data_IF_943026810609
#
_entry.id   IF_943026810609
#
_cell.length_a   1.000
_cell.length_b   1.000
_cell.length_c   1.000
_cell.angle_alpha   90.00
_cell.angle_beta   90.00
_cell.angle_gamma   90.00
#
_symmetry.space_group_name_H-M   'P 1'
#
loop_
_entity.id
_entity.type
_entity.pdbx_description
1 polymer ?
#
# COMPACT_ATOMS: atom_id res chain seq x y z
N UNK A 1 11.07 7.73 -0.15
CA UNK A 1 11.46 7.67 -1.46
C UNK A 1 11.13 8.91 -2.61
N UNK A 2 11.63 9.10 -3.39
CA UNK A 2 11.45 10.64 -3.84
C UNK A 2 10.58 10.09 -5.12
N UNK A 3 8.87 9.36 -4.69
CA UNK A 3 8.09 9.26 -5.34
C UNK A 3 6.67 10.09 -5.43
N UNK A 4 5.59 9.79 -6.56
CA UNK A 4 4.67 10.31 -6.47
C UNK A 4 3.61 10.48 -5.27
N UNK A 5 3.83 9.65 -4.31
CA UNK A 5 2.88 9.63 -2.98
C UNK A 5 3.50 11.09 -2.37
N UNK A 6 4.74 11.19 -2.10
CA UNK A 6 4.97 12.07 -1.27
C UNK A 6 4.63 13.89 -2.01
N UNK A 7 3.45 14.22 -1.59
CA UNK A 7 2.76 15.29 -2.16
C UNK A 7 3.04 16.21 -1.46
N UNK A 8 3.81 16.60 -0.32
CA UNK A 8 4.21 17.48 0.62
C UNK A 8 4.57 18.85 -0.26
N UNK A 9 4.32 19.75 -0.48
CA UNK A 9 4.13 21.28 -0.96
C UNK A 9 4.19 21.44 -2.90
N UNK A 10 3.81 20.04 -3.19
CA UNK A 10 3.40 20.01 -4.64
C UNK A 10 1.72 20.98 -4.85
N UNK A 11 2.05 21.40 -6.33
CA UNK A 11 0.88 22.52 -6.68
C UNK A 11 0.15 21.66 -7.72
N UNK A 12 -0.90 22.39 -8.23
CA UNK A 12 -1.64 21.49 -9.55
C UNK A 12 -2.80 20.59 -9.66
N UNK A 13 -3.20 20.15 -7.99
CA UNK A 13 -3.83 19.61 -7.80
C UNK A 13 -5.54 20.20 -7.61
N UNK A 14 -5.56 21.52 -7.97
CA UNK A 14 -6.90 21.82 -7.62
C UNK A 14 -7.46 21.94 -6.19
N UNK A 15 -8.54 22.12 -5.86
CA UNK A 15 -9.02 21.86 -4.79
C UNK A 15 -9.69 21.47 -4.19
N UNK A 16 -9.89 21.02 -3.06
CA UNK A 16 -10.44 19.49 -2.37
C UNK A 16 -11.97 19.71 -2.41
N UNK A 17 -12.39 18.73 -3.02
CA UNK A 17 -14.22 18.50 -3.32
C UNK A 17 -14.52 17.54 -2.43
N UNK A 18 -15.00 17.27 -1.01
CA UNK A 18 -15.26 15.95 -0.34
C UNK A 18 -17.07 15.92 -0.90
N UNK A 19 -17.06 14.88 -0.70
CA UNK A 19 -18.30 14.13 -0.92
C UNK A 19 -19.46 14.20 0.12
N UNK A 20 -21.12 14.89 0.50
CA UNK A 20 -21.44 15.35 1.02
C UNK A 20 -22.12 13.26 1.33
N UNK A 21 -22.11 12.69 2.41
CA UNK A 21 -22.24 11.86 3.14
C UNK A 21 -21.77 10.29 2.58
N UNK A 22 -20.42 10.04 2.32
CA UNK A 22 -19.35 9.47 1.75
C UNK A 22 -19.93 8.51 2.42
N UNK A 23 -19.99 6.98 0.66
CA UNK A 23 -20.31 5.69 2.13
C UNK A 23 -18.71 5.09 2.57
N UNK A 24 -18.93 4.21 3.24
CA UNK A 24 -17.82 3.79 3.68
C UNK A 24 -16.79 2.97 2.55
N UNK A 25 -17.71 1.94 1.72
CA UNK A 25 -17.11 1.73 0.19
C UNK A 25 -18.13 1.78 -1.00
N UNK A 26 -18.23 2.75 -1.73
CA UNK A 26 -18.36 3.22 -3.14
C UNK A 26 -18.69 1.80 -3.65
N UNK A 27 -18.11 0.54 -3.85
CA UNK A 27 -18.58 -0.14 -4.31
C UNK A 27 -17.73 -1.50 -3.62
N UNK A 28 -19.09 -2.84 -3.51
CA UNK A 28 -18.37 -3.91 -2.83
C UNK A 28 -17.09 -4.61 -3.48
N UNK A 29 -16.30 -4.81 -3.79
CA UNK A 29 -14.78 -5.16 -4.23
C UNK A 29 -13.66 -4.22 -3.22
N UNK A 30 -13.86 -2.99 -2.94
CA UNK A 30 -13.21 -2.07 -1.94
C UNK A 30 -13.26 -3.33 -0.71
N UNK A 31 -14.40 -3.41 -0.02
CA UNK A 31 -14.74 -3.95 0.93
C UNK A 31 -13.94 -5.18 0.99
N UNK A 32 -13.89 -5.98 -0.29
CA UNK A 32 -13.37 -7.56 -0.69
C UNK A 32 -11.38 -6.89 -0.52
N UNK A 33 -11.32 -5.71 -0.80
CA UNK A 33 -9.90 -5.37 -0.79
C UNK A 33 -9.14 -5.07 1.00
N UNK A 34 -10.12 -4.23 1.29
CA UNK A 34 -10.03 -3.93 2.66
C UNK A 34 -9.79 -5.46 3.67
N UNK A 35 -10.49 -6.66 3.14
CA UNK A 35 -10.54 -7.49 4.32
C UNK A 35 -9.35 -8.09 3.82
N UNK A 36 -9.19 -8.48 2.44
CA UNK A 36 -7.85 -9.54 2.11
C UNK A 36 -6.85 -8.56 3.19
N UNK A 37 -6.43 -7.20 2.67
CA UNK A 37 -5.44 -6.65 3.43
C UNK A 37 -5.07 -6.93 5.06
N UNK A 38 -6.17 -6.86 5.69
CA UNK A 38 -6.65 -6.78 6.75
C UNK A 38 -5.97 -8.28 6.95
N UNK A 39 -6.70 -9.18 6.37
CA UNK A 39 -6.77 -10.75 6.74
C UNK A 39 -5.26 -11.51 6.30
N UNK A 40 -4.89 -10.80 5.42
CA UNK A 40 -3.22 -11.35 5.19
C UNK A 40 -2.45 -10.56 5.89
N UNK A 41 -2.60 -8.99 6.32
CA UNK A 41 -1.99 -8.25 7.40
C UNK A 41 -0.16 -8.20 6.86
N UNK A 42 0.49 -8.70 7.89
CA UNK A 42 1.99 -8.39 7.47
C UNK A 42 2.36 -6.80 8.32
N UNK A 43 4.02 -6.34 8.09
CA UNK A 43 4.48 -5.43 8.57
C UNK A 43 3.64 -4.36 7.38
N UNK A 44 3.17 -2.81 8.67
CA UNK A 44 2.60 -1.81 7.98
C UNK A 44 3.08 -1.20 6.82
N UNK A 45 4.98 -0.61 6.95
CA UNK A 45 5.84 -0.06 6.68
C UNK A 45 6.17 -0.85 5.24
N UNK A 46 6.49 -2.26 5.14
CA UNK A 46 6.22 -2.75 4.20
C UNK A 46 4.94 -2.71 3.23
N UNK A 47 3.83 -2.63 3.71
CA UNK A 47 2.49 -2.48 2.70
C UNK A 47 2.78 -1.25 2.21
N UNK A 48 2.96 -0.23 2.81
CA UNK A 48 3.18 1.37 2.62
C UNK A 48 3.95 1.33 1.72
N UNK A 49 5.21 1.25 2.14
CA UNK A 49 6.53 0.95 0.72
C UNK A 49 5.95 0.12 -0.53
N UNK A 50 4.98 -0.77 -0.62
CA UNK A 50 4.50 -1.44 -1.52
C UNK A 50 3.36 -0.88 -2.56
N UNK A 51 2.68 0.00 -2.12
CA UNK A 51 1.88 1.38 -2.36
C UNK A 51 2.76 2.73 -3.00
N UNK A 52 3.97 2.93 -2.20
CA UNK A 52 4.29 3.98 -2.77
C UNK A 52 5.22 3.69 -3.68
N UNK A 53 5.20 2.48 -4.54
CA UNK A 53 5.87 2.76 -5.86
C UNK A 53 4.89 1.44 -6.57
N UNK A 54 3.83 2.19 -6.45
CA UNK A 54 2.49 1.48 -7.48
C UNK A 54 2.90 2.37 -8.74
N UNK A 55 2.28 1.95 -9.82
CA UNK A 55 2.42 2.50 -11.13
C UNK A 55 2.44 4.15 -10.77
N UNK A 56 2.68 5.45 -10.86
CA UNK A 56 2.53 6.41 -10.50
C UNK A 56 1.19 7.30 -11.29
N UNK A 57 0.85 6.67 -12.48
CA UNK A 57 -0.20 7.25 -12.62
C UNK A 57 -1.70 6.76 -12.04
N UNK A 58 -1.83 5.31 -11.80
CA UNK A 58 -2.17 4.51 -10.73
C UNK A 58 -2.59 4.93 -9.91
N UNK A 59 -1.31 5.53 -8.96
CA UNK A 59 -1.61 6.42 -7.70
C UNK A 59 -2.28 7.75 -7.59
N UNK A 60 -2.31 8.14 -8.81
CA UNK A 60 -2.87 9.44 -8.84
C UNK A 60 -4.42 9.49 -9.45
N UNK A 61 -5.03 7.80 -10.12
CA UNK A 61 -6.24 8.23 -11.16
C UNK A 61 -7.11 7.09 -10.20
N UNK A 62 -6.73 6.13 -9.36
CA UNK A 62 -7.01 4.53 -9.27
C UNK A 62 -8.00 5.09 -7.49
N UNK A 63 -8.80 4.75 -7.51
CA UNK A 63 -9.47 4.72 -6.47
C UNK A 63 -8.74 4.49 -4.91
N UNK A 64 -8.70 4.87 -3.98
CA UNK A 64 -8.29 4.63 -2.38
C UNK A 64 -8.02 3.26 -2.32
N UNK A 65 -9.07 2.51 -2.59
CA UNK A 65 -8.50 0.53 -2.58
C UNK A 65 -7.80 0.40 -3.88
N UNK A 66 -7.98 0.93 -4.75
CA UNK A 66 -7.37 0.32 -5.75
C UNK A 66 -5.60 0.92 -5.34
N UNK A 67 -5.19 1.61 -4.99
CA UNK A 67 -3.76 1.79 -4.28
C UNK A 67 -3.26 0.52 -3.42
N UNK A 68 -4.44 0.04 -2.81
CA UNK A 68 -4.12 -0.85 -2.06
C UNK A 68 -4.29 -2.38 -2.10
N UNK A 69 -5.23 -2.10 -3.57
CA UNK A 69 -4.97 -3.65 -4.60
C UNK A 69 -3.57 -4.09 -5.06
N UNK A 70 -3.41 -2.31 -5.80
CA UNK A 70 -1.69 -2.83 -6.36
C UNK A 70 -0.48 -2.95 -5.63
N UNK A 71 -0.80 -2.36 -4.30
CA UNK A 71 0.22 -2.75 -2.97
C UNK A 71 0.34 -4.09 -2.91
N UNK A 72 -0.81 -4.60 -2.88
CA UNK A 72 -1.47 -6.09 -2.43
C UNK A 72 -0.74 -7.65 -3.07
N UNK A 73 -1.38 -6.71 -4.36
CA UNK A 73 -0.83 -7.70 -5.57
C UNK A 73 0.68 -7.92 -5.95
N UNK A 74 1.32 -6.29 -5.67
CA UNK A 74 2.78 -6.08 -5.97
C UNK A 74 3.32 -6.90 -4.41
N UNK A 75 2.92 -6.93 -3.11
CA UNK A 75 3.58 -7.85 -2.14
C UNK A 75 3.59 -9.37 -2.13
N UNK A 76 2.23 -9.63 -2.97
CA UNK A 76 1.83 -11.39 -3.12
C UNK A 76 2.68 -11.99 -4.38
N UNK A 77 3.42 -11.06 -5.30
CA UNK A 77 4.06 -11.35 -5.84
C UNK A 77 5.65 -11.29 -5.85
N UNK A 78 6.02 -10.29 -4.64
CA UNK A 78 6.98 -10.22 -4.02
C UNK A 78 7.58 -11.47 -2.69
N UNK A 79 6.36 -11.84 -2.66
CA UNK A 79 6.03 -13.19 -1.11
C UNK A 79 6.35 -14.34 -1.95
N UNK A 80 6.00 -14.23 -3.15
CA UNK A 80 6.17 -15.96 -4.04
C UNK A 80 4.71 -16.49 -4.14
N UNK A 81 4.16 -15.61 -3.39
CA UNK A 81 2.35 -16.68 -3.35
C UNK A 81 1.59 -16.46 -4.61
N UNK A 82 1.81 -15.91 -5.49
CA UNK A 82 1.27 -15.59 -6.87
C UNK A 82 2.11 -15.30 -7.82
N UNK A 83 2.06 -15.61 -8.50
CA UNK A 83 3.12 -14.85 -10.09
C UNK A 83 2.45 -13.65 -10.75
N UNK A 84 3.20 -12.38 -11.01
CA UNK A 84 2.42 -11.54 -12.15
C UNK A 84 1.32 -12.40 -13.01
N UNK A 85 2.06 -13.24 -14.14
CA UNK A 85 1.60 -13.71 -14.83
C UNK A 85 -0.35 -14.51 -14.64
N UNK A 86 -0.31 -14.72 -13.36
CA UNK A 86 -1.32 -15.79 -12.57
C UNK A 86 -2.57 -14.29 -12.46
N UNK A 87 -1.91 -13.43 -11.85
CA UNK A 87 -2.76 -12.47 -11.87
C UNK A 87 -3.84 -11.82 -12.91
N UNK A 88 -2.76 -11.47 -14.10
CA UNK A 88 -3.15 -11.22 -15.26
C UNK A 88 -3.51 -11.97 -15.97
N UNK A 89 -3.34 -12.95 -16.19
CA UNK A 89 -4.26 -14.55 -17.03
C UNK A 89 -5.79 -14.41 -16.10
N UNK A 90 -5.86 -14.16 -15.09
CA UNK A 90 -6.87 -14.28 -14.02
C UNK A 90 -7.51 -13.13 -14.40
N UNK A 91 -7.42 -12.11 -14.57
CA UNK A 91 -7.86 -10.75 -14.68
C UNK A 91 -8.53 -10.56 -16.05
N UNK A 92 -7.56 -11.16 -17.03
CA UNK A 92 -8.02 -11.24 -18.42
C UNK A 92 -9.63 -12.54 -18.79
N UNK A 93 -9.28 -13.57 -18.05
CA UNK A 93 -10.74 -14.13 -18.05
C UNK A 93 -11.63 -13.90 -17.62
N UNK A 94 -11.67 -12.69 -16.59
CA UNK A 94 -12.66 -12.46 -16.24
C UNK A 94 -13.16 -10.90 -16.84
N UNK A 95 -12.45 -9.84 -17.71
CA UNK A 95 -12.96 -9.57 -19.37
C UNK A 95 -11.75 -7.99 -19.02
N UNK A 96 -10.96 -8.28 -18.72
CA UNK A 96 -9.80 -7.03 -18.32
C UNK A 96 -9.23 -7.24 -20.15
N UNK A 97 -8.56 -6.23 -20.57
CA UNK A 97 -7.72 -5.70 -21.86
C UNK A 97 -6.58 -5.80 -21.66
N UNK A 98 -6.29 -6.09 -22.26
CA UNK A 98 -4.48 -6.06 -22.49
C UNK A 98 -3.78 -4.52 -21.82
N UNK A 99 -4.34 -3.60 -22.26
CA UNK A 99 -3.88 -2.24 -22.33
C UNK A 99 -4.62 -1.67 -20.89
N UNK A 100 -5.40 -2.45 -20.02
CA UNK A 100 -5.97 -1.90 -18.71
C UNK A 100 -4.90 -1.65 -18.07
N UNK A 101 -4.31 -0.53 -17.15
CA UNK A 101 -3.57 -0.15 -16.31
C UNK A 101 -3.28 -0.83 -15.27
N UNK A 102 -2.43 -1.70 -15.14
CA UNK A 102 -1.82 -2.34 -13.65
C UNK A 102 -0.99 -1.67 -12.77
N UNK A 103 -1.51 -1.67 -11.67
CA UNK A 103 -1.27 -0.77 -10.39
C UNK A 103 0.00 -1.15 -10.25
N UNK A 104 0.15 -2.54 -9.81
CA UNK A 104 1.33 -3.25 -9.50
C UNK A 104 2.83 -3.32 -9.94
N UNK A 105 3.54 -3.23 -9.05
CA UNK A 105 5.01 -2.97 -9.86
C UNK A 105 5.95 -3.98 -9.03
N UNK A 106 5.81 -5.04 -8.86
CA UNK A 106 6.66 -6.32 -7.83
C UNK A 106 8.14 -6.01 -8.14
N UNK A 107 9.42 -6.50 -7.60
CA UNK A 107 10.44 -6.47 -7.76
C UNK A 107 10.68 -7.87 -7.80
N UNK A 108 11.73 -8.46 -8.52
CA UNK A 108 12.51 -9.87 -8.56
C UNK A 108 13.56 -10.07 -7.12
N UNK A 109 13.99 -9.10 -6.36
CA UNK A 109 14.65 -9.07 -5.00
C UNK A 109 13.81 -9.65 -4.26
N UNK A 110 13.99 -10.81 -3.84
CA UNK A 110 13.68 -12.09 -2.19
C UNK A 110 13.74 -10.82 -1.16
N UNK A 111 12.67 -9.43 -0.94
CA UNK A 111 12.44 -9.05 0.19
C UNK A 111 11.48 -9.84 0.72
N UNK A 112 11.30 -11.10 1.30
CA UNK A 112 10.34 -11.88 1.57
C UNK A 112 10.49 -11.43 2.85
N UNK A 113 9.09 -10.99 3.54
CA UNK A 113 8.59 -11.12 4.87
C UNK A 113 9.35 -11.86 6.07
N UNK A 114 10.74 -11.75 6.41
CA UNK A 114 11.38 -12.87 7.81
C UNK A 114 10.24 -13.35 8.51
N UNK A 115 9.17 -13.10 8.73
CA UNK A 115 8.03 -13.38 9.32
C UNK A 115 6.52 -14.03 8.76
N UNK A 116 6.53 -14.73 9.10
CA UNK A 116 4.89 -15.16 9.12
C UNK A 116 4.55 -14.87 10.24
N UNK A 117 3.88 -14.16 10.42
CA UNK A 117 3.20 -13.45 12.04
C UNK A 117 1.78 -13.58 11.72
N UNK A 118 1.43 -14.89 12.36
CA UNK A 118 -0.36 -14.74 13.02
C UNK A 118 -0.88 -13.54 13.48
N UNK A 119 -2.25 -13.11 12.73
CA UNK A 119 -2.45 -11.68 13.17
C UNK A 119 -3.03 -12.31 14.65
N UNK A 120 -2.40 -11.70 15.62
CA UNK A 120 -2.43 -11.58 16.91
C UNK A 120 -3.94 -10.78 17.33
N UNK A 121 -4.62 -11.25 18.25
CA UNK A 121 -5.81 -10.68 18.31
C UNK A 121 -6.51 -9.60 18.98
N UNK A 122 -5.10 -8.10 18.75
CA UNK A 122 -5.22 -6.96 19.16
C UNK A 122 -4.45 -6.24 18.03
N UNK A 123 -4.53 -4.99 17.82
CA UNK A 123 -3.53 -3.97 17.11
C UNK A 123 -1.87 -3.81 17.49
N UNK A 124 -0.96 -4.57 16.78
CA UNK A 124 0.30 -4.30 17.15
C UNK A 124 0.33 -3.09 17.09
N UNK A 125 1.13 -2.11 18.37
CA UNK A 125 1.91 -1.20 18.38
C UNK A 125 3.11 -1.24 18.00
N UNK A 126 3.56 -0.36 17.22
CA UNK A 126 4.82 0.14 16.59
C UNK A 126 6.10 0.62 17.85
N UNK A 127 5.62 0.41 19.14
CA UNK A 127 6.63 0.36 19.85
C UNK A 127 7.31 -0.04 20.69
N UNK A 128 8.37 0.04 20.97
CA UNK A 128 9.58 -0.84 21.50
C UNK A 128 10.90 -0.01 22.09
N UNK A 129 10.93 -0.96 23.48
CA UNK A 129 11.62 -0.83 24.60
C UNK A 129 13.11 -0.74 24.09
N UNK A 130 13.62 0.94 24.08
CA UNK A 130 15.07 0.85 23.53
C UNK A 130 16.04 0.51 24.79
N UNK A 131 17.27 0.43 24.73
CA UNK A 131 18.14 0.04 25.73
C UNK A 131 19.05 1.47 25.39
N UNK A 132 19.33 2.39 24.56
CA UNK A 132 19.92 3.58 24.60
C UNK A 132 18.82 4.93 25.00
N UNK A 133 19.68 6.10 25.20
CA UNK A 133 18.84 6.76 25.65
C UNK A 133 17.99 7.80 24.48
N UNK A 134 17.75 8.91 24.27
CA UNK A 134 17.17 9.44 23.21
C UNK A 134 18.33 10.58 23.28
N UNK A 135 18.27 10.50 21.45
CA UNK A 135 19.34 11.40 21.34
C UNK A 135 19.23 13.31 21.49
N UNK A 136 18.21 13.60 21.83
CA UNK A 136 17.31 14.71 21.92
C UNK A 136 16.59 15.04 22.75
N UNK A 137 16.50 15.79 23.16
CA UNK A 137 15.60 16.67 24.52
C UNK A 137 14.61 17.60 23.85
N UNK A 138 13.43 18.09 24.75
CA UNK A 138 12.49 19.16 24.30
C UNK A 138 13.19 20.50 24.69
N UNK A 139 13.24 21.12 23.28
CA UNK A 139 13.95 22.50 23.30
C UNK A 139 15.07 22.49 22.25
N UNK A 140 15.57 21.15 22.22
CA UNK A 140 16.49 21.12 20.82
C UNK A 140 16.24 21.57 19.81
N UNK A 141 17.68 22.39 18.98
CA UNK A 141 17.14 22.94 17.76
C UNK A 141 17.76 21.81 16.53
N UNK A 142 17.01 21.14 15.93
CA UNK A 142 17.25 20.35 14.87
C UNK A 142 17.33 20.45 13.22
N UNK A 143 18.18 20.05 12.39
CA UNK A 143 17.98 20.09 11.19
C UNK A 143 17.44 18.69 10.76
N UNK A 144 16.50 18.69 10.13
CA UNK A 144 16.03 16.97 8.93
C UNK A 144 17.41 16.84 7.89
#
# INVERSE_FOLDING_TARGET
MDGIHDLGGKHGFGAVSPELNEPVFHEGWEARVFALVLQLGGNLDRSRHAIERIDPISYLADTYYGRWLGGLETRLVEDGVLSQSEITERARRLGADVNDRVAARPRDAGDQSPEKKSSTGGFSTAQRTLKTPPRFQLGDQVRT
#
